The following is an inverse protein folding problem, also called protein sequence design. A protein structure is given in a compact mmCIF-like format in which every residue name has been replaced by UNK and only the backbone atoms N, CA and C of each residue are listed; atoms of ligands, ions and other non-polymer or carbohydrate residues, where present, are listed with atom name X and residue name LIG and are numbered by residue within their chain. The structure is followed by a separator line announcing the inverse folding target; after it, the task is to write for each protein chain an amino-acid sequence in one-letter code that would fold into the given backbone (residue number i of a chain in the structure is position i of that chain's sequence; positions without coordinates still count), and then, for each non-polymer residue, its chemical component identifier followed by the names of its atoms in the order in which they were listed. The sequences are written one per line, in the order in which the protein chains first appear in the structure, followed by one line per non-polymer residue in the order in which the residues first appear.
data_IF_070700223376
#
_entry.id   IF_070700223376
#
_cell.length_a   1.000
_cell.length_b   1.000
_cell.length_c   1.000
_cell.angle_alpha   90.00
_cell.angle_beta   90.00
_cell.angle_gamma   90.00
#
_symmetry.space_group_name_H-M   'P 1'
#
loop_
_entity.id
_entity.type
_entity.pdbx_description
1 polymer ?
#
# COMPACT_ATOMS: atom_id res chain seq x y z
N UNK A 1 -15.50 -27.46 14.03
CA UNK A 1 -14.60 -26.93 14.76
C UNK A 1 -13.26 -26.90 14.23
N UNK A 2 -12.67 -27.69 13.57
CA UNK A 2 -11.25 -28.02 13.04
C UNK A 2 -11.81 -27.58 11.10
N UNK A 3 -12.85 -27.57 10.69
CA UNK A 3 -12.76 -26.71 9.80
C UNK A 3 -12.68 -25.49 9.89
N UNK A 4 -13.54 -24.84 10.98
CA UNK A 4 -13.21 -23.66 11.12
C UNK A 4 -11.97 -22.59 11.02
N UNK A 5 -11.14 -23.73 12.07
CA UNK A 5 -10.30 -23.49 12.49
C UNK A 5 -8.92 -23.21 11.20
N UNK A 6 -9.21 -24.19 10.18
CA UNK A 6 -8.88 -24.33 9.35
C UNK A 6 -9.27 -23.03 8.17
N UNK A 7 -10.47 -22.41 7.62
CA UNK A 7 -10.65 -21.12 7.31
C UNK A 7 -10.27 -20.21 7.86
N UNK A 8 -10.20 -19.89 9.46
CA UNK A 8 -9.41 -18.94 10.13
C UNK A 8 -7.79 -18.65 9.37
N UNK A 9 -7.27 -19.42 9.32
CA UNK A 9 -5.81 -19.83 9.24
C UNK A 9 -5.79 -19.29 7.77
N UNK A 10 -6.72 -19.89 6.60
CA UNK A 10 -6.53 -19.25 5.63
C UNK A 10 -6.98 -17.79 5.37
N UNK A 11 -7.51 -17.37 5.94
CA UNK A 11 -8.12 -16.15 5.82
C UNK A 11 -6.53 -15.14 6.53
N UNK A 12 -5.81 -15.66 7.54
CA UNK A 12 -4.50 -15.18 7.68
C UNK A 12 -3.90 -14.96 6.90
N UNK A 13 -3.60 -16.45 6.25
CA UNK A 13 -2.31 -16.52 5.04
C UNK A 13 -3.17 -15.20 3.82
N UNK A 14 -3.93 -15.06 3.16
CA UNK A 14 -4.49 -14.36 2.35
C UNK A 14 -4.04 -13.17 2.70
N UNK A 15 -4.60 -12.48 3.42
CA UNK A 15 -4.63 -11.00 4.44
C UNK A 15 -2.69 -10.53 4.80
N UNK A 16 -2.47 -11.92 5.04
CA UNK A 16 -0.79 -11.36 4.96
C UNK A 16 -0.07 -11.75 3.25
N UNK A 17 -0.43 -12.18 2.56
CA UNK A 17 0.19 -12.31 1.37
C UNK A 17 -0.28 -11.30 0.35
N UNK A 18 -2.01 -11.04 0.44
CA UNK A 18 -2.02 -10.40 -0.78
C UNK A 18 -1.61 -8.71 -0.47
N UNK A 19 -1.29 -8.18 0.33
CA UNK A 19 -0.60 -6.55 0.21
C UNK A 19 1.08 -7.05 -0.36
N UNK A 20 1.78 -8.41 -0.38
CA UNK A 20 3.16 -8.63 -1.14
C UNK A 20 2.71 -8.53 -2.61
N UNK A 21 1.79 -9.64 -3.12
CA UNK A 21 1.99 -9.61 -4.34
C UNK A 21 1.16 -8.29 -4.96
N UNK A 22 0.22 -7.09 -4.58
CA UNK A 22 -0.07 -6.20 -5.22
C UNK A 22 0.97 -5.55 -4.89
N UNK A 23 1.46 -4.79 -4.45
CA UNK A 23 2.66 -4.16 -4.29
C UNK A 23 3.80 -5.22 -4.67
N UNK A 24 4.46 -6.18 -4.89
CA UNK A 24 5.36 -6.58 -5.50
C UNK A 24 6.72 -6.57 -4.49
N UNK A 25 6.52 -5.84 -3.35
CA UNK A 25 7.58 -5.67 -2.41
C UNK A 25 7.04 -6.31 -0.91
N UNK A 26 8.01 -6.59 -0.10
CA UNK A 26 7.60 -6.98 1.27
C UNK A 26 7.90 -6.01 2.33
N UNK A 27 8.43 -4.53 1.76
CA UNK A 27 8.72 -3.29 2.62
C UNK A 27 7.87 -2.59 2.63
N UNK A 28 7.09 -2.36 4.02
CA UNK A 28 5.63 -1.81 4.38
C UNK A 28 6.52 -0.07 4.01
N UNK A 29 7.25 0.52 4.27
CA UNK A 29 7.71 1.79 3.68
C UNK A 29 7.53 1.93 1.99
N UNK A 30 8.07 0.97 0.82
CA UNK A 30 7.91 0.99 0.30
C UNK A 30 6.43 0.40 -0.42
N UNK A 31 5.65 0.22 0.02
CA UNK A 31 4.24 0.10 -0.18
C UNK A 31 3.64 1.17 0.02
N UNK A 32 3.74 1.96 1.37
CA UNK A 32 3.28 3.36 1.84
C UNK A 32 4.17 3.96 0.52
N UNK A 33 4.72 4.15 -0.05
CA UNK A 33 5.29 4.92 -0.56
C UNK A 33 4.07 5.15 -1.79
N UNK A 34 3.81 4.06 -2.83
CA UNK A 34 2.98 3.41 -3.48
C UNK A 34 1.43 4.28 -3.51
N UNK A 35 1.20 3.72 -1.95
CA UNK A 35 -0.08 4.41 -1.87
C UNK A 35 -0.59 6.02 -1.99
N UNK A 36 0.94 6.78 -1.00
CA UNK A 36 0.96 8.20 -0.99
C UNK A 36 1.12 8.74 -2.14
N UNK A 37 2.09 7.69 -3.17
CA UNK A 37 2.68 8.30 -5.16
C UNK A 37 0.87 8.43 -5.30
N UNK A 38 0.20 7.21 -5.21
CA UNK A 38 -1.13 7.35 -5.82
C UNK A 38 -2.55 8.05 -5.43
N UNK A 39 -2.22 8.25 -4.22
CA UNK A 39 -3.11 9.25 -3.78
C UNK A 39 -2.69 10.86 -3.81
N UNK A 40 -1.62 10.57 -4.16
CA UNK A 40 -1.42 12.63 -4.43
C UNK A 40 -1.64 12.65 -6.00
N UNK A 41 -1.55 11.80 -6.50
CA UNK A 41 -1.47 11.75 -7.93
C UNK A 41 -2.76 11.40 -8.56
N UNK A 42 -3.39 10.78 -8.31
CA UNK A 42 -4.95 10.39 -8.58
C UNK A 42 -6.34 11.69 -8.88
N UNK A 43 -5.89 12.72 -7.77
CA UNK A 43 -7.05 13.59 -8.28
C UNK A 43 -6.14 14.57 -9.26
N UNK A 44 -4.47 14.97 -9.31
CA UNK A 44 -3.93 15.60 -10.54
C UNK A 44 -4.36 14.89 -11.56
N UNK A 45 -4.16 13.60 -12.08
CA UNK A 45 -4.78 12.98 -13.02
C UNK A 45 -5.81 12.96 -13.58
N UNK A 46 -6.75 12.91 -12.81
CA UNK A 46 -8.36 13.26 -13.28
C UNK A 46 -8.40 14.60 -13.69
N UNK A 47 -7.78 15.47 -13.45
CA UNK A 47 -7.76 17.05 -13.59
C UNK A 47 -6.84 17.14 -15.09
N UNK A 48 -6.22 16.50 -15.39
CA UNK A 48 -5.39 16.71 -16.51
C UNK A 48 -5.73 15.88 -17.54
N UNK A 49 -6.62 14.61 -16.83
CA UNK A 49 -7.24 13.73 -18.22
C UNK A 49 -5.98 12.62 -18.77
N UNK A 50 -5.56 12.20 -17.57
CA UNK A 50 -4.68 11.01 -17.63
C UNK A 50 -4.82 10.19 -16.60
N UNK A 51 -4.52 8.56 -16.93
CA UNK A 51 -5.12 7.48 -16.03
C UNK A 51 -4.37 7.67 -14.60
N UNK A 52 -5.46 7.81 -13.74
CA UNK A 52 -5.10 8.19 -12.01
C UNK A 52 -3.97 6.84 -11.72
N UNK A 53 -4.44 5.68 -12.26
CA UNK A 53 -3.74 4.58 -11.73
C UNK A 53 -2.06 4.49 -12.35
N UNK A 54 -1.76 5.35 -13.29
CA UNK A 54 -0.35 5.22 -13.56
C UNK A 54 0.27 6.35 -13.56
N UNK A 55 0.79 5.76 -12.07
CA UNK A 55 1.85 6.90 -11.74
C UNK A 55 3.09 6.72 -11.47
N UNK A 56 3.62 7.78 -11.90
CA UNK A 56 4.90 8.44 -12.52
C UNK A 56 5.87 7.77 -11.35
N UNK A 57 7.04 7.33 -12.00
CA UNK A 57 8.23 6.68 -11.30
C UNK A 57 8.59 8.07 -10.76
N UNK A 58 8.85 8.98 -10.99
CA UNK A 58 9.57 10.34 -10.34
C UNK A 58 8.84 10.53 -8.92
N UNK A 59 7.19 10.23 -9.36
CA UNK A 59 6.20 10.61 -7.71
C UNK A 59 6.74 9.22 -6.66
N UNK A 60 6.92 8.09 -6.94
CA UNK A 60 6.87 6.92 -5.99
C UNK A 60 8.47 7.11 -5.48
N UNK A 61 9.24 7.33 -6.61
CA UNK A 61 10.20 7.97 -5.73
C UNK A 61 10.40 9.49 -4.93
N UNK A 62 9.78 10.39 -4.84
CA UNK A 62 10.10 10.92 -4.20
C UNK A 62 9.39 10.44 -2.46
N UNK A 63 8.10 9.99 -2.65
CA UNK A 63 7.63 9.15 -1.62
C UNK A 63 8.42 8.01 -0.66
N UNK A 64 8.99 7.51 -1.24
CA UNK A 64 9.93 6.56 -1.17
C UNK A 64 11.20 7.41 -0.26
N UNK A 65 11.49 8.41 -0.79
CA UNK A 65 12.41 9.64 -0.29
C UNK A 65 12.14 10.11 1.34
N UNK A 66 10.48 9.97 1.09
CA UNK A 66 9.85 10.34 2.52
C UNK A 66 9.71 9.12 3.57
N UNK A 67 9.46 8.30 3.27
CA UNK A 67 9.28 6.98 3.71
C UNK A 67 10.33 6.21 4.43
N UNK A 68 11.54 7.01 3.50
CA UNK A 68 13.06 6.10 3.72
C UNK A 68 13.40 7.22 5.24
N UNK A 69 12.62 7.81 5.55
CA UNK A 69 13.26 8.83 7.14
C UNK A 69 11.85 8.36 8.19
N UNK A 70 11.61 7.36 7.67
CA UNK A 70 10.43 6.48 8.63
C UNK A 70 10.85 5.19 9.08
N UNK A 71 10.49 4.63 10.22
CA UNK A 71 10.79 3.43 10.66
C UNK A 71 9.97 2.61 10.03
N UNK A 72 10.25 1.40 9.71
CA UNK A 72 9.00 0.28 9.16
C UNK A 72 8.42 -0.19 9.93
N UNK A 73 8.15 0.01 11.42
CA UNK A 73 6.99 0.62 11.83
C UNK A 73 5.86 1.70 11.62
N UNK A 74 6.38 2.55 11.62
CA UNK A 74 5.44 3.95 11.29
C UNK A 74 4.91 3.46 9.47
N UNK A 75 5.89 3.39 8.93
CA UNK A 75 5.22 3.08 7.40
C UNK A 75 3.97 1.77 7.42
N UNK A 76 4.30 0.54 8.35
CA UNK A 76 3.18 -0.35 7.84
C UNK A 76 1.97 0.25 9.17
N UNK A 77 2.73 0.92 10.27
CA UNK A 77 1.23 1.89 11.15
C UNK A 77 0.31 2.59 10.09
N UNK A 78 1.19 3.73 8.95
CA UNK A 78 0.07 4.65 8.24
C UNK A 78 -0.58 3.71 6.86
N UNK A 79 0.47 2.75 6.38
CA UNK A 79 -0.05 1.72 5.54
C UNK A 79 -1.33 0.67 6.09
N UNK A 80 -1.76 0.64 7.09
CA UNK A 80 -2.65 -0.42 7.97
C UNK A 80 -3.53 0.65 7.86
N UNK A 81 -3.50 1.84 8.72
CA UNK A 81 -4.10 2.93 8.59
C UNK A 81 -4.89 3.75 7.35
N UNK A 82 -4.78 4.03 6.31
CA UNK A 82 -4.86 3.98 4.45
C UNK A 82 -5.84 2.76 4.59
N UNK A 83 -5.79 1.81 4.74
CA UNK A 83 -6.33 0.58 4.37
C UNK A 83 -7.85 0.21 5.36
N UNK A 84 -7.76 1.08 6.48
CA UNK A 84 -8.06 0.71 7.03
C UNK A 84 -9.55 2.22 7.18
N UNK A 85 -9.00 3.01 7.52
CA UNK A 85 -9.31 4.44 7.11
C UNK A 85 -10.43 4.72 5.98
N UNK A 86 -9.25 4.45 5.50
CA UNK A 86 -9.98 5.60 3.69
C UNK A 86 -10.10 4.32 2.32
N UNK A 87 -11.71 3.36 2.85
CA UNK A 87 -12.49 2.99 2.05
C UNK A 87 -13.77 3.47 2.30
#
# INVERSE_FOLDING_TARGET
MRLILGLILLAVLALAVAPVVYYGTADPCRMLAADMAHEAYGPLAELVGNDPDKVPESMERSMRMVTSQMSSRDCAEKLWQRWTETR
#
